data_IF_300798223647
#
_entry.id   IF_300798223647
#
_cell.length_a   1.000
_cell.length_b   1.000
_cell.length_c   1.000
_cell.angle_alpha   90.00
_cell.angle_beta   90.00
_cell.angle_gamma   90.00
#
_symmetry.space_group_name_H-M   'P 1'
#
loop_
_entity.id
_entity.type
_entity.pdbx_description
1 polymer ?
#
# COMPACT_ATOMS: atom_id res chain seq x y z
N UNK A 1 15.93 -20.47 -18.79
CA UNK A 1 14.48 -20.48 -18.07
C UNK A 1 13.35 -19.71 -17.69
N UNK A 2 13.28 -19.42 -18.29
CA UNK A 2 12.02 -17.46 -17.54
C UNK A 2 10.86 -17.83 -17.64
N UNK A 3 10.54 -19.55 -17.90
CA UNK A 3 9.28 -19.59 -17.72
C UNK A 3 8.54 -19.76 -16.20
N UNK A 4 9.45 -19.96 -15.36
CA UNK A 4 9.62 -20.32 -13.69
C UNK A 4 8.86 -19.54 -13.12
N UNK A 5 9.13 -18.16 -13.28
CA UNK A 5 9.34 -16.57 -12.47
C UNK A 5 7.97 -16.35 -12.84
N UNK A 6 7.29 -16.03 -14.29
CA UNK A 6 6.02 -15.70 -14.23
C UNK A 6 4.94 -16.70 -13.91
N UNK A 7 5.01 -18.51 -13.84
CA UNK A 7 4.61 -18.94 -13.25
C UNK A 7 4.17 -19.17 -12.16
N UNK A 8 5.29 -18.98 -11.30
CA UNK A 8 5.41 -18.44 -9.79
C UNK A 8 4.51 -17.19 -9.73
N UNK A 9 4.72 -16.38 -10.12
CA UNK A 9 4.06 -14.73 -10.02
C UNK A 9 2.24 -14.87 -10.48
N UNK A 10 2.04 -16.32 -10.97
CA UNK A 10 0.63 -16.42 -11.46
C UNK A 10 0.09 -15.15 -12.29
N UNK A 11 0.81 -14.84 -13.85
CA UNK A 11 0.96 -14.61 -14.49
C UNK A 11 0.52 -15.03 -16.32
N UNK A 12 -0.48 -15.55 -16.52
CA UNK A 12 -1.14 -16.19 -17.34
C UNK A 12 -1.38 -14.97 -18.79
N UNK A 13 -2.25 -14.56 -18.87
CA UNK A 13 -2.89 -13.64 -19.71
C UNK A 13 -3.23 -12.57 -19.70
N UNK A 14 -2.96 -11.56 -18.36
CA UNK A 14 -3.38 -10.58 -17.87
C UNK A 14 -3.02 -9.30 -18.93
N UNK A 15 -3.81 -8.48 -19.69
CA UNK A 15 -3.60 -7.45 -20.60
C UNK A 15 -2.92 -5.80 -19.42
N UNK A 16 -3.39 -6.19 -19.01
CA UNK A 16 -3.08 -4.65 -18.38
C UNK A 16 -2.19 -5.02 -16.71
N UNK A 17 -1.08 -5.14 -17.34
CA UNK A 17 0.02 -5.30 -16.18
C UNK A 17 0.61 -3.98 -16.11
N UNK A 18 0.83 -3.59 -14.50
CA UNK A 18 1.72 -2.69 -13.87
C UNK A 18 2.98 -3.45 -13.27
N UNK A 19 4.25 -2.84 -14.15
CA UNK A 19 5.56 -3.15 -12.52
C UNK A 19 6.30 -1.81 -12.41
N UNK A 20 6.56 -1.78 -10.97
CA UNK A 20 7.37 -0.34 -11.10
C UNK A 20 8.22 -0.50 -10.23
N UNK A 21 9.16 0.39 -10.05
CA UNK A 21 10.60 0.18 -9.96
C UNK A 21 11.25 -1.12 -10.47
N UNK A 22 11.53 -1.89 -11.40
CA UNK A 22 12.09 -3.20 -11.40
C UNK A 22 13.64 -2.57 -11.73
N UNK A 23 14.43 -3.60 -10.39
CA UNK A 23 15.91 -3.48 -10.66
C UNK A 23 16.23 -3.77 -11.89
N UNK A 24 17.42 -2.75 -13.15
CA UNK A 24 18.34 -3.10 -13.79
C UNK A 24 18.43 -5.43 -14.11
N UNK A 25 18.76 -5.42 -13.10
CA UNK A 25 18.97 -6.90 -13.04
C UNK A 25 17.79 -7.87 -13.75
N UNK A 26 16.71 -7.48 -13.05
CA UNK A 26 15.37 -8.20 -13.32
C UNK A 26 14.47 -7.46 -14.64
N UNK A 27 14.99 -6.54 -14.91
CA UNK A 27 14.47 -5.87 -16.73
C UNK A 27 14.71 -6.70 -17.67
N UNK A 28 15.90 -7.39 -17.72
CA UNK A 28 15.61 -8.57 -18.66
C UNK A 28 14.62 -9.80 -18.97
N UNK A 29 14.58 -9.95 -17.62
CA UNK A 29 12.93 -10.99 -17.63
C UNK A 29 11.75 -10.62 -18.24
N UNK A 30 11.52 -8.98 -18.05
CA UNK A 30 10.46 -8.70 -18.35
C UNK A 30 10.14 -8.13 -20.15
N UNK A 31 11.42 -7.99 -20.64
CA UNK A 31 11.56 -7.30 -22.16
C UNK A 31 10.55 -7.93 -22.54
N UNK A 32 10.17 -9.19 -22.85
CA UNK A 32 9.61 -9.80 -23.33
C UNK A 32 7.92 -9.47 -23.27
N UNK A 33 7.34 -9.14 -21.99
CA UNK A 33 6.57 -9.01 -21.89
C UNK A 33 5.62 -7.11 -21.97
N UNK A 34 4.48 -7.02 -22.12
CA UNK A 34 3.64 -5.71 -22.27
C UNK A 34 3.44 -5.43 -20.75
N UNK A 35 4.09 -4.45 -20.60
CA UNK A 35 3.91 -4.04 -19.09
C UNK A 35 4.22 -2.41 -19.06
N UNK A 36 3.49 -1.58 -18.13
CA UNK A 36 3.53 -0.46 -17.85
C UNK A 36 4.56 -0.05 -16.83
N UNK A 37 5.48 0.86 -16.89
CA UNK A 37 6.45 0.94 -15.68
C UNK A 37 5.80 2.04 -14.98
N UNK A 38 4.48 2.98 -14.95
CA UNK A 38 4.04 4.09 -14.12
C UNK A 38 2.63 3.87 -14.06
N UNK A 39 1.95 4.11 -13.11
CA UNK A 39 0.28 4.21 -13.41
C UNK A 39 0.19 5.47 -13.65
N UNK A 40 -0.23 5.23 -15.11
CA UNK A 40 -0.85 6.24 -16.21
C UNK A 40 -2.28 5.99 -15.98
N UNK A 41 -2.76 7.45 -16.45
CA UNK A 41 -4.21 7.73 -16.55
C UNK A 41 -5.07 6.71 -17.38
N UNK A 42 -4.51 6.12 -18.63
CA UNK A 42 -4.84 4.60 -19.41
C UNK A 42 -5.16 3.67 -19.06
N UNK A 43 -3.99 3.34 -17.86
CA UNK A 43 -4.30 2.32 -17.03
C UNK A 43 -5.34 2.23 -15.76
N UNK A 44 -5.10 3.46 -15.19
CA UNK A 44 -6.19 3.81 -14.05
C UNK A 44 -7.56 3.49 -14.81
N UNK A 45 -7.84 3.89 -15.96
CA UNK A 45 -9.24 4.05 -16.94
C UNK A 45 -9.55 2.26 -17.17
N UNK A 46 -8.61 2.01 -17.16
CA UNK A 46 -8.25 0.39 -18.11
C UNK A 46 -8.55 -0.49 -16.80
N UNK A 47 -8.27 0.03 -15.45
CA UNK A 47 -8.12 -1.12 -14.62
C UNK A 47 -7.47 -1.99 -14.32
N UNK A 48 -6.23 -2.12 -13.30
CA UNK A 48 -5.25 -3.00 -13.54
C UNK A 48 -5.71 -4.24 -12.85
N UNK A 49 -5.04 -5.35 -13.53
CA UNK A 49 -5.41 -6.53 -13.44
C UNK A 49 -4.05 -7.27 -12.80
N UNK A 50 -3.16 -6.92 -13.15
CA UNK A 50 -2.02 -7.53 -12.65
C UNK A 50 -0.94 -5.99 -11.88
N UNK A 51 -0.70 -6.12 -10.89
CA UNK A 51 0.52 -5.38 -10.07
C UNK A 51 1.68 -5.72 -9.54
N UNK A 52 2.79 -5.54 -10.14
CA UNK A 52 3.78 -5.86 -9.72
C UNK A 52 5.01 -4.90 -8.89
N UNK A 53 4.93 -4.28 -7.58
CA UNK A 53 6.02 -3.10 -7.33
C UNK A 53 6.79 -3.33 -6.26
N UNK A 54 8.24 -3.03 -6.90
CA UNK A 54 9.15 -3.16 -6.02
C UNK A 54 9.54 -1.70 -5.40
N UNK A 55 9.54 -2.49 -4.13
CA UNK A 55 9.81 -1.10 -3.41
C UNK A 55 11.34 -1.73 -2.12
N UNK A 56 11.69 -0.57 -2.28
CA UNK A 56 12.76 -1.17 -0.92
C UNK A 56 12.50 -0.15 0.60
N UNK A 57 11.71 0.82 0.18
CA UNK A 57 11.18 2.03 1.64
C UNK A 57 9.89 1.53 2.23
N UNK A 58 9.44 1.75 3.45
CA UNK A 58 7.87 2.07 2.96
C UNK A 58 7.58 3.29 2.92
N UNK A 59 8.02 4.13 2.75
CA UNK A 59 7.36 5.48 2.35
C UNK A 59 7.32 5.38 0.49
N UNK A 60 8.44 4.62 -0.48
CA UNK A 60 8.08 4.12 -1.58
C UNK A 60 6.77 3.29 -1.62
N UNK A 61 6.76 2.22 -1.01
CA UNK A 61 5.33 1.53 -1.09
C UNK A 61 4.58 2.00 -0.63
N UNK A 62 4.01 2.97 0.29
CA UNK A 62 2.89 3.54 0.72
C UNK A 62 2.35 4.86 -0.35
N UNK A 63 3.61 5.44 -0.88
CA UNK A 63 3.31 6.55 -2.32
C UNK A 63 2.78 5.65 -3.47
N UNK A 64 3.00 4.40 -3.78
CA UNK A 64 2.88 3.67 -5.10
C UNK A 64 1.39 3.35 -4.54
N UNK A 65 1.42 2.86 -3.68
CA UNK A 65 0.15 2.11 -3.16
C UNK A 65 -1.45 2.88 -3.19
N UNK A 66 -0.97 4.42 -3.05
CA UNK A 66 -2.01 5.32 -2.99
C UNK A 66 -2.34 5.09 -4.27
N UNK A 67 -1.66 5.30 -5.08
CA UNK A 67 -2.09 5.31 -6.96
C UNK A 67 -2.59 4.14 -7.52
N UNK A 68 -2.18 2.69 -6.89
CA UNK A 68 -2.23 1.29 -7.07
C UNK A 68 -4.12 1.13 -6.70
N UNK A 69 -4.42 0.89 -5.64
CA UNK A 69 -5.67 0.89 -5.23
C UNK A 69 -6.68 1.48 -5.83
N UNK A 70 -6.62 2.64 -6.02
CA UNK A 70 -7.68 3.01 -6.68
C UNK A 70 -7.46 2.65 -8.31
N UNK A 71 -6.67 2.28 -9.17
CA UNK A 71 -6.14 1.63 -10.39
C UNK A 71 -6.48 0.31 -10.30
N UNK A 72 -6.42 -0.40 -9.32
CA UNK A 72 -6.80 -1.72 -9.20
C UNK A 72 -8.26 -2.55 -9.81
N UNK A 73 -8.41 -3.66 -10.09
CA UNK A 73 -9.58 -4.24 -10.49
C UNK A 73 -9.83 -4.89 -9.09
N UNK A 74 -11.45 -5.43 -8.63
CA UNK A 74 -11.41 -5.49 -7.86
C UNK A 74 -11.33 -7.48 -7.58
N UNK A 75 -10.19 -7.93 -8.66
CA UNK A 75 -9.72 -9.20 -8.21
C UNK A 75 -8.83 -9.12 -9.10
N UNK A 76 -7.96 -7.88 -8.71
CA UNK A 76 -6.61 -7.76 -9.65
C UNK A 76 -5.57 -8.39 -8.69
N UNK A 77 -4.60 -8.81 -9.52
CA UNK A 77 -3.30 -9.76 -8.12
C UNK A 77 -2.27 -7.84 -8.33
N UNK A 78 -2.02 -8.32 -7.07
CA UNK A 78 -1.20 -7.34 -6.28
C UNK A 78 0.09 -7.56 -5.67
N UNK A 79 1.21 -7.44 -6.27
CA UNK A 79 2.39 -8.39 -5.84
C UNK A 79 3.48 -7.43 -5.15
N UNK A 80 4.33 -7.13 -4.13
CA UNK A 80 5.03 -6.31 -3.86
C UNK A 80 6.39 -6.71 -3.97
N UNK A 81 7.42 -7.02 -4.16
CA UNK A 81 8.19 -6.98 -4.03
C UNK A 81 9.60 -6.40 -3.54
N UNK A 82 10.05 -7.08 -2.43
CA UNK A 82 10.76 -6.29 -1.34
C UNK A 82 12.32 -7.25 -1.38
N UNK A 83 13.54 -6.49 -1.01
CA UNK A 83 14.98 -7.04 -1.10
C UNK A 83 15.07 -7.85 0.46
N UNK A 84 15.01 -9.05 0.24
CA UNK A 84 15.35 -9.76 1.31
C UNK A 84 16.63 -9.52 2.62
N UNK A 85 16.02 -9.51 3.92
CA UNK A 85 17.23 -8.82 4.73
C UNK A 85 18.31 -9.57 4.68
N UNK A 86 18.97 -10.40 4.10
CA UNK A 86 20.14 -11.24 3.95
C UNK A 86 20.38 -10.36 3.10
N UNK A 87 19.98 -9.52 1.93
CA UNK A 87 20.60 -9.06 0.91
C UNK A 87 21.25 -7.53 1.27
N UNK A 88 22.67 -7.20 0.27
CA UNK A 88 23.14 -6.33 0.52
C UNK A 88 22.43 -4.99 0.64
N UNK A 89 21.31 -5.06 -0.04
CA UNK A 89 20.30 -3.62 0.08
C UNK A 89 19.76 -3.53 1.48
N UNK A 90 20.32 -2.16 2.16
CA UNK A 90 19.64 -1.24 3.37
C UNK A 90 18.12 -1.37 2.64
N UNK A 91 16.75 -2.52 3.21
CA UNK A 91 15.92 -1.60 3.78
C UNK A 91 14.92 -2.11 4.68
N UNK A 92 14.12 -0.40 4.94
CA UNK A 92 13.88 -0.81 5.81
C UNK A 92 11.79 -1.13 5.93
N UNK A 93 11.78 -2.13 5.18
CA UNK A 93 10.69 -2.84 5.01
C UNK A 93 10.75 -4.03 5.96
N UNK A 94 10.59 -3.69 7.30
CA UNK A 94 10.65 -5.04 8.10
C UNK A 94 9.49 -5.64 8.46
N UNK A 95 9.79 -7.23 8.18
CA UNK A 95 9.04 -8.29 7.64
C UNK A 95 7.73 -8.69 8.16
N UNK A 96 7.28 -7.43 9.43
CA UNK A 96 6.21 -7.99 9.79
C UNK A 96 4.84 -6.72 10.35
N UNK A 97 5.97 -5.74 10.67
CA UNK A 97 5.36 -4.28 10.43
C UNK A 97 4.29 -3.59 9.80
N UNK A 98 5.17 -3.60 8.28
CA UNK A 98 4.71 -2.62 7.36
C UNK A 98 3.64 -3.48 6.36
N UNK A 99 2.94 -4.59 6.83
CA UNK A 99 1.68 -4.97 6.29
C UNK A 99 0.51 -4.58 6.89
N UNK A 100 0.58 -3.55 8.34
CA UNK A 100 -0.35 -3.33 9.12
C UNK A 100 -1.57 -2.07 8.00
N UNK A 101 -0.33 -1.73 7.39
CA UNK A 101 -0.96 -0.35 6.48
C UNK A 101 -2.07 -0.86 5.18
N UNK A 102 -1.32 -2.21 4.70
CA UNK A 102 -1.73 -2.90 3.86
C UNK A 102 -3.56 -3.66 3.97
N UNK A 103 -3.19 -4.19 5.38
CA UNK A 103 -4.18 -5.07 5.82
C UNK A 103 -5.42 -4.19 6.33
N UNK A 104 -5.25 -2.61 7.20
CA UNK A 104 -5.69 -1.68 7.40
C UNK A 104 -6.75 -1.21 5.92
N UNK A 105 -5.87 -1.56 4.74
CA UNK A 105 -6.51 -1.13 3.55
C UNK A 105 -7.13 -2.21 2.82
N UNK A 106 -7.59 -3.46 3.67
CA UNK A 106 -8.46 -4.31 2.98
C UNK A 106 -7.85 -5.07 2.20
N UNK A 107 -6.26 -5.61 2.31
CA UNK A 107 -5.86 -6.39 1.51
C UNK A 107 -4.54 -7.50 2.62
N UNK A 108 -5.03 -8.58 2.28
CA UNK A 108 -4.68 -9.94 2.72
C UNK A 108 -3.50 -10.04 2.16
N UNK A 109 -2.53 -10.69 2.83
CA UNK A 109 -1.28 -11.35 2.43
C UNK A 109 -2.00 -13.21 1.85
N UNK A 110 -1.56 -12.96 0.74
CA UNK A 110 -2.01 -14.80 0.62
C UNK A 110 -0.78 -15.61 0.51
N UNK A 111 0.20 -15.44 -0.14
CA UNK A 111 1.34 -15.75 -0.73
C UNK A 111 2.91 -14.84 -0.99
N UNK A 112 3.96 -15.54 -0.48
CA UNK A 112 5.11 -15.08 -0.77
C UNK A 112 5.94 -16.41 -1.71
N UNK A 113 6.86 -15.84 -2.58
CA UNK A 113 7.23 -16.29 -3.94
C UNK A 113 8.95 -15.54 -3.51
N UNK A 114 9.98 -16.82 -3.35
CA UNK A 114 11.49 -15.70 -4.01
C UNK A 114 11.16 -15.65 -4.84
N UNK A 115 11.71 -14.21 -6.42
CA UNK A 115 12.03 -14.14 -7.09
C UNK A 115 13.07 -14.55 -7.63
N UNK A 116 14.41 -14.16 -6.93
CA UNK A 116 16.11 -14.32 -6.68
C UNK A 116 16.60 -14.83 -5.92
N UNK A 117 18.12 -14.71 -5.11
CA UNK A 117 18.83 -14.65 -4.24
C UNK A 117 18.67 -12.84 -3.71
N UNK A 118 17.99 -11.75 -4.35
CA UNK A 118 18.09 -10.46 -3.82
C UNK A 118 16.64 -10.20 -3.17
N UNK A 119 15.66 -10.29 -4.36
CA UNK A 119 14.25 -10.39 -4.09
C UNK A 119 13.04 -11.39 -3.58
N UNK A 120 12.22 -11.21 -2.99
CA UNK A 120 11.14 -11.75 -2.69
C UNK A 120 10.04 -10.85 -3.26
N UNK A 121 9.03 -11.60 -3.35
CA UNK A 121 7.75 -11.28 -4.20
C UNK A 121 6.49 -11.53 -2.91
N UNK A 122 5.85 -10.94 -2.67
CA UNK A 122 4.44 -11.17 -1.57
C UNK A 122 3.14 -10.32 -2.39
N UNK A 123 2.12 -11.68 -2.44
CA UNK A 123 1.07 -11.51 -3.07
C UNK A 123 0.03 -10.38 -2.10
N UNK A 124 -0.96 -9.89 -2.38
CA UNK A 124 -1.87 -9.39 -1.66
C UNK A 124 -3.12 -9.38 -2.61
N UNK A 125 -4.11 -10.25 -1.73
CA UNK A 125 -5.49 -9.56 -2.27
C UNK A 125 -6.44 -9.09 -1.72
N UNK A 126 -7.17 -8.02 -2.32
CA UNK A 126 -8.38 -7.42 -1.98
C UNK A 126 -9.38 -8.10 -1.31
N UNK A 127 -9.53 -7.69 -0.72
CA UNK A 127 -10.90 -8.39 0.44
C UNK A 127 -12.32 -7.16 0.93
N UNK A 128 -12.02 -6.65 -0.59
CA UNK A 128 -12.96 -5.49 -0.44
C UNK A 128 -12.63 -4.38 0.71
N UNK A 129 -13.46 -2.80 0.64
CA UNK A 129 -12.37 -1.76 0.50
C UNK A 129 -13.02 -0.95 1.88
N UNK A 130 -11.91 -0.58 2.67
CA UNK A 130 -12.49 0.53 3.56
C UNK A 130 -11.62 1.57 2.94
N UNK A 131 -12.17 2.61 2.71
CA UNK A 131 -11.76 3.89 2.31
C UNK A 131 -11.05 4.37 3.95
N UNK A 132 -10.01 4.39 4.61
CA UNK A 132 -9.34 5.75 5.65
C UNK A 132 -7.74 5.51 5.64
N UNK A 133 -7.48 6.37 4.53
CA UNK A 133 -6.36 7.03 4.64
C UNK A 133 -6.59 8.57 4.55
N UNK A 134 -7.33 9.10 5.49
CA UNK A 134 -7.06 10.42 6.22
C UNK A 134 -5.62 10.94 6.15
N UNK A 135 -4.94 11.12 5.83
CA UNK A 135 -3.87 11.84 5.99
C UNK A 135 -3.90 13.26 6.57
N UNK A 136 -4.67 13.62 7.11
CA UNK A 136 -4.68 14.82 8.41
C UNK A 136 -3.08 14.56 8.52
N UNK A 137 -2.20 15.05 7.42
CA UNK A 137 -1.31 15.89 8.01
C UNK A 137 -1.57 17.13 9.34
N UNK A 138 -2.09 16.98 10.32
CA UNK A 138 -1.93 17.92 11.31
C UNK A 138 -0.84 18.73 11.20
N UNK A 139 -0.61 19.82 10.05
CA UNK A 139 0.48 20.91 10.45
C UNK A 139 0.48 21.36 12.07
N UNK A 140 1.43 21.05 12.59
CA UNK A 140 1.90 21.34 13.82
C UNK A 140 2.01 22.56 13.81
N UNK A 141 0.96 23.55 13.61
CA UNK A 141 0.73 24.70 13.84
C UNK A 141 1.57 24.47 15.38
N UNK A 142 2.74 25.29 15.43
CA UNK A 142 3.92 25.67 16.46
C UNK A 142 2.78 27.44 16.77
N UNK A 143 2.19 27.36 17.07
CA UNK A 143 1.41 28.82 17.75
C UNK A 143 2.22 28.69 18.94
N UNK A 144 3.37 29.56 19.43
CA UNK A 144 4.09 29.70 20.75
C UNK A 144 2.96 30.89 21.22
N UNK A 145 2.15 30.63 21.85
CA UNK A 145 1.52 31.08 23.12
C UNK A 145 1.21 30.49 24.11
N UNK A 146 2.48 30.27 25.39
CA UNK A 146 2.44 30.24 26.54
C UNK A 146 1.87 31.12 26.93
N UNK A 147 0.46 30.68 27.82
CA UNK A 147 0.16 31.44 28.90
C UNK A 147 -1.27 31.78 28.82
N UNK A 148 -1.97 30.45 30.03
CA UNK A 148 -2.08 31.03 31.09
C UNK A 148 -2.16 29.24 31.83
N UNK A 149 -2.10 29.53 33.05
CA UNK A 149 -1.67 28.36 34.49
C UNK A 149 -3.39 28.09 34.64
N UNK A 150 -4.06 27.28 34.56
CA UNK A 150 -5.15 27.07 35.96
C UNK A 150 -6.72 27.07 35.68
N UNK A 151 -7.30 25.99 35.89
CA UNK A 151 -7.64 25.44 36.87
C UNK A 151 -9.11 24.41 36.59
N UNK A 152 -8.76 23.41 37.39
CA UNK A 152 -10.18 22.34 38.16
C UNK A 152 -11.55 22.64 37.52
N UNK A 153 -11.65 20.86 37.11
CA UNK A 153 -13.10 20.62 37.38
C UNK A 153 -14.46 20.94 36.67
N UNK A 154 -15.23 20.53 36.41
CA UNK A 154 -16.08 19.51 36.75
C UNK A 154 -17.32 18.85 35.96
N UNK A 155 -17.22 17.41 35.86
CA UNK A 155 -18.47 16.84 35.52
C UNK A 155 -19.71 17.38 36.12
N UNK A 156 -20.72 17.19 34.68
CA UNK A 156 -22.04 16.78 35.27
C UNK A 156 -22.79 16.67 34.28
N UNK A 157 -23.19 15.59 33.67
CA UNK A 157 -24.38 15.27 32.89
C UNK A 157 -25.66 15.36 33.67
N UNK A 158 -26.75 15.91 32.88
CA UNK A 158 -28.13 15.56 32.82
C UNK A 158 -29.00 16.31 32.20
N UNK A 159 -29.60 15.79 30.85
CA UNK A 159 -30.53 15.38 30.47
C UNK A 159 -32.46 16.43 31.32
N UNK A 160 -33.09 16.77 30.47
CA UNK A 160 -34.83 16.87 30.29
C UNK A 160 -35.46 17.13 31.32
N UNK A 161 -36.58 18.05 30.52
CA UNK A 161 -38.21 18.61 30.94
C UNK A 161 -38.12 19.75 31.47
N UNK A 162 -39.42 20.43 31.02
CA UNK A 162 -40.34 20.43 30.53
C UNK A 162 -41.42 21.15 31.23
N UNK A 163 -42.41 21.87 30.72
CA UNK A 163 -43.81 22.47 31.23
C UNK A 163 -43.66 23.68 31.73
N UNK A 164 -44.34 24.89 31.08
CA UNK A 164 -45.26 25.46 31.77
C UNK A 164 -45.64 26.13 32.91
N UNK A 165 -46.22 27.18 33.39
CA UNK A 165 -47.34 27.79 34.36
C UNK A 165 -46.84 28.23 35.56
N UNK A 166 -47.35 29.66 35.67
CA UNK A 166 -48.24 30.75 35.88
C UNK A 166 -47.64 31.69 35.68
#
# INVERSE_FOLDING_TARGET
>A
MLINIFDKLQLCEEKNILIQGIPSTLEKYFTKLSFAKNVTPLLKSRKIDFALVFAVNYNQLSGILKDVVPALRSKGKLWIAYPKPTSKIVSDLNRDLNWDCLMSNGFNKIDEVVIDHVWIAMRFCTSAPTIECEDDIKLMDIDATVKDVVRIKSSRVSNKIGTAIS
#
